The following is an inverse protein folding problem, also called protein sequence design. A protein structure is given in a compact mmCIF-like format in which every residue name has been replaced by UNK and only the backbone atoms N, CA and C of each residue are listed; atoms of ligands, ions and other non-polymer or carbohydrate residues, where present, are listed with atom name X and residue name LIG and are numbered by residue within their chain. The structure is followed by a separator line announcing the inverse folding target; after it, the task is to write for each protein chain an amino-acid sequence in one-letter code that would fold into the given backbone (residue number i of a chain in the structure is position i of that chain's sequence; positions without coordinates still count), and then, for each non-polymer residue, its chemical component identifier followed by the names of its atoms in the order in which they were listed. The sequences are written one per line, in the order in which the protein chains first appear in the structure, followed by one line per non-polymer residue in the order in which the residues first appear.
data_IF_211988104359
#
_entry.id   IF_211988104359
#
_cell.length_a   1.000
_cell.length_b   1.000
_cell.length_c   1.000
_cell.angle_alpha   90.00
_cell.angle_beta   90.00
_cell.angle_gamma   90.00
#
_symmetry.space_group_name_H-M   'P 1'
#
loop_
_entity.id
_entity.type
_entity.pdbx_description
1 polymer ?
#
# COMPACT_ATOMS: atom_id res chain seq x y z
N UNK A 1 55.56 -30.10 -10.81
CA UNK A 1 56.10 -28.15 -10.35
C UNK A 1 54.97 -27.34 -10.90
N UNK A 2 53.66 -26.89 -10.32
CA UNK A 2 53.46 -25.63 -9.71
C UNK A 2 53.00 -24.31 -10.80
N UNK A 3 52.25 -23.82 -10.78
CA UNK A 3 52.11 -22.44 -10.24
C UNK A 3 52.15 -21.47 -11.83
N UNK A 4 51.07 -20.04 -11.58
CA UNK A 4 51.18 -19.42 -12.76
C UNK A 4 50.44 -19.41 -14.17
N UNK A 5 49.05 -19.08 -13.49
CA UNK A 5 48.26 -17.81 -14.00
C UNK A 5 47.11 -17.93 -13.74
N UNK A 6 46.91 -17.77 -12.53
CA UNK A 6 45.62 -16.89 -11.98
C UNK A 6 45.55 -15.67 -12.58
N UNK A 7 43.97 -15.43 -12.59
CA UNK A 7 43.84 -13.49 -12.58
C UNK A 7 42.25 -13.73 -13.46
N UNK A 8 41.49 -14.53 -13.68
CA UNK A 8 40.17 -14.33 -14.20
C UNK A 8 38.76 -14.32 -13.57
N UNK A 9 38.43 -13.84 -12.25
CA UNK A 9 37.42 -14.48 -11.75
C UNK A 9 37.10 -13.56 -10.56
N UNK A 10 36.70 -12.56 -10.93
CA UNK A 10 35.96 -11.33 -9.93
C UNK A 10 34.45 -11.94 -10.09
N UNK A 11 34.40 -12.46 -8.68
CA UNK A 11 32.67 -13.17 -8.71
C UNK A 11 32.46 -12.01 -8.27
N UNK A 12 31.63 -11.17 -9.07
CA UNK A 12 30.52 -9.95 -8.33
C UNK A 12 29.57 -11.01 -7.96
N UNK A 13 29.07 -11.21 -6.56
CA UNK A 13 28.75 -11.47 -5.74
C UNK A 13 27.06 -10.23 -5.78
N UNK A 14 26.98 -10.13 -6.42
CA UNK A 14 25.46 -8.96 -6.56
C UNK A 14 24.49 -10.24 -5.64
N UNK A 15 24.45 -9.65 -4.20
CA UNK A 15 23.49 -9.88 -2.99
C UNK A 15 22.04 -8.89 -3.82
N UNK A 16 21.29 -9.86 -4.49
CA UNK A 16 19.99 -8.78 -4.61
C UNK A 16 19.38 -9.07 -3.67
N UNK A 17 18.93 -8.83 -2.62
CA UNK A 17 18.01 -8.33 -1.74
C UNK A 17 17.07 -7.79 -2.17
N UNK A 18 16.17 -9.35 -2.81
CA UNK A 18 14.53 -9.09 -2.85
C UNK A 18 13.92 -8.62 -1.71
N UNK A 19 13.32 -7.02 -1.08
CA UNK A 19 12.70 -7.22 -0.30
C UNK A 19 11.40 -7.32 -0.65
N UNK A 20 10.72 -8.71 -0.71
CA UNK A 20 9.89 -9.24 -0.95
C UNK A 20 8.47 -8.91 0.15
N UNK A 21 8.59 -7.54 0.44
CA UNK A 21 6.90 -6.93 0.71
C UNK A 21 5.53 -8.31 -0.22
N UNK A 22 4.92 -8.27 0.50
CA UNK A 22 4.24 -8.69 0.51
C UNK A 22 3.40 -7.84 -0.97
N UNK A 23 2.78 -8.54 -1.67
CA UNK A 23 1.95 -7.66 -2.87
C UNK A 23 0.83 -7.37 -2.85
N UNK A 24 0.63 -8.04 -2.05
CA UNK A 24 -1.28 -8.42 -2.00
C UNK A 24 -1.21 -8.75 -0.28
N UNK A 25 -1.93 -7.90 0.56
CA UNK A 25 -1.71 -8.00 2.37
C UNK A 25 -2.98 -7.44 3.18
N UNK A 26 -3.43 -8.20 3.83
CA UNK A 26 -4.53 -8.34 4.65
C UNK A 26 -4.00 -7.76 5.93
N UNK A 27 -3.87 -6.36 6.46
CA UNK A 27 -3.33 -6.09 8.14
C UNK A 27 -4.78 -5.71 8.81
N UNK A 28 -4.41 -6.21 10.07
CA UNK A 28 -5.04 -5.24 11.21
C UNK A 28 -4.90 -4.11 11.26
N UNK A 29 -6.24 -2.86 11.45
CA UNK A 29 -6.13 -1.56 10.97
C UNK A 29 -5.07 -1.27 11.95
N UNK A 30 -3.46 -0.53 11.98
CA UNK A 30 -2.72 0.24 12.66
C UNK A 30 -3.15 0.85 13.35
N UNK A 31 -2.77 1.36 14.87
CA UNK A 31 -3.38 2.28 15.72
C UNK A 31 -2.90 3.90 15.25
N UNK A 32 -2.04 4.26 14.87
CA UNK A 32 -1.87 5.48 14.14
C UNK A 32 -2.76 5.57 13.22
N UNK A 33 -3.26 4.47 12.01
CA UNK A 33 -4.54 4.63 11.39
C UNK A 33 -5.80 5.02 11.72
N UNK A 34 -6.31 4.13 12.81
CA UNK A 34 -6.78 4.51 13.76
C UNK A 34 -7.14 5.48 14.42
N UNK A 35 -6.33 6.16 14.84
CA UNK A 35 -6.03 7.42 15.59
C UNK A 35 -6.52 8.37 14.66
N UNK A 36 -6.03 8.22 13.25
CA UNK A 36 -5.86 9.57 11.96
C UNK A 36 -7.58 9.43 11.45
N UNK A 37 -8.02 8.26 11.28
CA UNK A 37 -9.55 8.13 10.89
C UNK A 37 -10.76 8.72 12.21
N UNK A 38 -10.26 8.83 13.58
CA UNK A 38 -10.95 9.13 14.30
C UNK A 38 -11.01 10.55 14.66
N UNK A 39 -9.75 11.39 14.33
CA UNK A 39 -9.33 12.63 14.49
C UNK A 39 -10.15 13.25 13.67
N UNK A 40 -9.90 12.85 11.79
CA UNK A 40 -10.46 13.37 10.52
C UNK A 40 -11.92 12.94 10.61
N UNK A 41 -12.21 12.30 11.26
CA UNK A 41 -13.91 12.04 11.25
C UNK A 41 -14.58 10.63 10.40
N UNK A 42 -13.72 9.87 9.70
CA UNK A 42 -13.91 9.07 8.38
C UNK A 42 -14.23 7.52 9.22
N UNK A 43 -13.89 7.69 10.54
CA UNK A 43 -14.64 6.89 11.48
C UNK A 43 -15.26 7.76 12.41
N UNK A 44 -15.98 7.24 13.23
CA UNK A 44 -16.96 7.82 14.83
C UNK A 44 -17.53 6.14 15.17
N UNK A 45 -17.42 6.47 16.57
CA UNK A 45 -18.23 5.82 17.96
C UNK A 45 -19.58 5.45 17.39
N UNK A 46 -20.94 6.01 16.48
CA UNK A 46 -21.52 5.61 16.10
C UNK A 46 -21.62 5.14 14.80
N UNK A 47 -21.03 4.91 14.16
CA UNK A 47 -20.35 4.38 13.00
C UNK A 47 -20.95 2.63 12.79
N UNK A 48 -22.04 2.08 12.26
CA UNK A 48 -22.49 0.77 12.26
C UNK A 48 -21.37 -0.38 12.64
N UNK A 49 -20.22 -0.01 12.36
CA UNK A 49 -19.41 -0.98 11.96
C UNK A 49 -18.26 -0.79 13.05
N UNK A 50 -17.69 -1.51 13.85
CA UNK A 50 -17.08 -1.26 15.07
C UNK A 50 -15.13 -1.56 13.97
N UNK A 51 -14.65 0.01 14.86
CA UNK A 51 -12.96 0.30 14.13
C UNK A 51 -12.39 -1.22 14.42
N UNK A 52 -12.54 -2.13 15.05
CA UNK A 52 -11.66 -3.53 15.53
C UNK A 52 -12.12 -4.09 14.08
N UNK A 53 -13.74 -4.42 13.36
CA UNK A 53 -13.67 -5.45 12.13
C UNK A 53 -13.15 -4.81 11.08
N UNK A 54 -12.44 -3.71 10.74
CA UNK A 54 -12.04 -3.19 9.87
C UNK A 54 -10.33 -3.87 9.43
N UNK A 55 -10.34 -4.06 8.05
CA UNK A 55 -8.83 -3.88 7.80
C UNK A 55 -8.29 -3.22 6.95
N UNK A 56 -6.76 -2.97 7.10
CA UNK A 56 -6.22 -2.17 5.96
C UNK A 56 -5.73 -3.08 4.81
N UNK A 57 -5.94 -3.18 3.91
CA UNK A 57 -5.73 -4.09 2.63
C UNK A 57 -4.75 -3.08 1.68
N UNK A 58 -3.51 -3.76 1.87
CA UNK A 58 -2.41 -3.37 0.28
C UNK A 58 -2.36 -4.06 -0.53
N UNK A 59 -2.03 -3.20 -1.59
CA UNK A 59 -2.36 -4.26 -3.09
C UNK A 59 -1.09 -3.19 -4.14
N UNK A 60 -0.75 -4.20 -4.51
CA UNK A 60 0.40 -3.27 -5.86
C UNK A 60 -0.79 -3.22 -7.11
N UNK A 61 -0.66 -2.29 -7.86
CA UNK A 61 -1.29 -1.91 -9.45
C UNK A 61 -0.57 -1.29 -9.75
N UNK A 62 -1.31 -1.30 -11.69
CA UNK A 62 -0.64 -0.30 -12.35
C UNK A 62 -1.08 0.75 -13.09
N UNK A 63 -0.71 2.23 -12.87
CA UNK A 63 -0.95 3.57 -13.03
C UNK A 63 -0.76 3.58 -14.67
N UNK A 64 -1.42 5.12 -15.46
CA UNK A 64 -1.42 5.15 -16.14
C UNK A 64 -0.77 5.30 -17.07
N UNK A 65 0.62 5.33 -16.56
CA UNK A 65 1.91 4.94 -17.09
C UNK A 65 2.60 3.92 -17.51
N UNK A 66 1.83 2.71 -16.95
CA UNK A 66 2.14 1.37 -16.89
C UNK A 66 3.04 1.47 -15.91
N UNK A 67 3.86 1.84 -14.73
CA UNK A 67 4.32 1.34 -14.03
C UNK A 67 3.58 0.58 -12.49
N UNK A 68 4.54 0.26 -11.80
CA UNK A 68 3.50 -0.42 -10.53
C UNK A 68 3.41 0.02 -9.46
N UNK A 69 2.69 0.55 -8.54
CA UNK A 69 2.45 1.66 -7.38
C UNK A 69 1.74 0.85 -6.61
N UNK A 70 2.10 1.14 -5.30
CA UNK A 70 1.16 0.39 -3.64
C UNK A 70 0.03 0.98 -4.04
N UNK A 71 -0.77 0.85 -3.50
CA UNK A 71 -2.64 0.94 -3.16
C UNK A 71 -2.65 0.40 -1.32
N UNK A 72 -3.89 1.01 -1.06
CA UNK A 72 -4.23 0.89 0.49
C UNK A 72 -5.46 1.18 0.61
N UNK A 73 -6.33 0.49 1.03
CA UNK A 73 -7.61 0.56 0.82
C UNK A 73 -8.36 0.28 2.40
N UNK A 74 -8.84 0.84 2.95
CA UNK A 74 -10.08 0.01 4.40
C UNK A 74 -11.34 -0.68 4.45
N UNK A 75 -10.94 -1.79 4.59
CA UNK A 75 -12.50 -2.66 4.28
C UNK A 75 -12.84 -3.29 5.27
N UNK A 76 -13.82 -3.73 5.04
CA UNK A 76 -14.71 -4.57 6.78
C UNK A 76 -14.08 -6.11 6.40
N UNK A 77 -13.33 -6.78 7.59
CA UNK A 77 -12.70 -7.76 7.50
C UNK A 77 -13.71 -8.97 6.69
N UNK A 78 -15.17 -9.34 7.04
CA UNK A 78 -16.01 -10.14 6.17
C UNK A 78 -15.40 -10.31 4.81
N UNK A 79 -14.93 -8.99 3.79
CA UNK A 79 -15.11 -8.94 2.91
C UNK A 79 -13.46 -8.86 2.29
N UNK A 80 -12.31 -9.06 2.91
CA UNK A 80 -11.00 -8.12 3.03
C UNK A 80 -10.23 -9.46 2.00
N UNK A 81 -10.39 -10.50 2.01
CA UNK A 81 -10.10 -11.82 1.42
C UNK A 81 -10.75 -11.26 -0.57
N UNK A 82 -11.90 -10.90 -0.02
CA UNK A 82 -12.60 -11.27 -1.65
C UNK A 82 -12.26 -9.90 -2.31
N UNK A 83 -11.46 -8.70 -2.16
CA UNK A 83 -11.27 -7.46 -2.06
C UNK A 83 -9.86 -7.50 -2.67
N UNK A 84 -8.78 -8.09 -1.90
CA UNK A 84 -7.54 -8.62 -2.53
C UNK A 84 -7.65 -9.39 -3.70
N UNK A 85 -8.89 -10.37 -4.11
CA UNK A 85 -9.04 -11.18 -5.55
C UNK A 85 -8.94 -10.28 -6.51
N UNK A 86 -10.40 -8.99 -6.29
CA UNK A 86 -10.75 -8.20 -6.66
C UNK A 86 -9.18 -7.32 -7.51
N UNK A 87 -8.08 -6.85 -6.72
CA UNK A 87 -7.13 -6.26 -6.65
C UNK A 87 -5.95 -7.13 -7.65
N UNK A 88 -6.00 -8.12 -7.43
CA UNK A 88 -4.96 -9.45 -8.07
C UNK A 88 -5.53 -9.20 -9.53
N UNK A 89 -6.80 -9.78 -9.71
CA UNK A 89 -7.85 -9.89 -10.93
C UNK A 89 -7.06 -8.47 -12.10
N UNK A 90 -7.52 -7.45 -11.15
CA UNK A 90 -7.11 -6.39 -12.01
C UNK A 90 -5.86 -5.61 -12.05
N UNK A 91 -4.73 -6.60 -10.92
CA UNK A 91 -3.02 -6.19 -11.55
C UNK A 91 -2.90 -7.38 -12.69
N UNK A 92 -3.51 -8.42 -12.65
CA UNK A 92 -3.01 -9.18 -13.60
C UNK A 92 -3.75 -8.59 -14.69
N UNK A 93 -4.74 -8.10 -15.45
CA UNK A 93 -4.94 -7.08 -16.53
C UNK A 93 -4.64 -6.08 -16.99
N UNK A 94 -3.37 -6.23 -16.14
CA UNK A 94 -2.63 -4.47 -16.27
C UNK A 94 -3.80 -3.14 -16.28
N UNK A 95 -5.22 -3.29 -15.92
CA UNK A 95 -5.70 -2.25 -15.78
C UNK A 95 -5.43 -1.04 -14.75
N UNK A 96 -5.20 0.02 -15.22
CA UNK A 96 -5.04 1.16 -14.95
C UNK A 96 -5.36 2.00 -13.59
N UNK A 97 -5.45 2.21 -12.33
CA UNK A 97 -5.70 2.70 -11.14
C UNK A 97 -4.88 4.18 -11.15
N UNK A 98 -5.47 5.17 -11.48
CA UNK A 98 -4.22 6.51 -10.89
C UNK A 98 -3.63 6.49 -10.24
N UNK A 99 -4.79 6.32 -8.99
CA UNK A 99 -4.03 6.40 -6.99
C UNK A 99 -5.00 5.26 -6.33
N UNK A 100 -4.56 4.56 -5.65
CA UNK A 100 -5.55 4.47 -4.18
C UNK A 100 -4.47 4.67 -2.75
N UNK A 101 -5.21 5.61 -2.53
CA UNK A 101 -5.23 6.03 -1.17
C UNK A 101 -6.12 5.56 -0.18
N UNK A 102 -5.78 5.56 1.13
CA UNK A 102 -6.96 5.71 2.36
C UNK A 102 -7.72 7.19 2.17
N UNK A 103 -8.82 7.33 2.86
CA UNK A 103 -9.70 8.75 3.09
C UNK A 103 -9.03 9.69 3.47
N UNK A 104 -8.00 9.45 4.80
CA UNK A 104 -7.12 10.43 5.67
C UNK A 104 -6.03 11.22 4.64
N UNK A 105 -5.58 10.60 3.48
CA UNK A 105 -4.67 11.14 3.10
C UNK A 105 -5.78 12.28 1.61
N UNK A 106 -6.47 12.11 1.54
CA UNK A 106 -7.60 12.70 0.53
C UNK A 106 -7.88 13.83 1.32
N UNK A 107 -8.42 13.26 2.26
CA UNK A 107 -9.22 14.36 3.51
C UNK A 107 -7.80 15.93 3.79
N UNK A 108 -6.81 15.05 3.92
CA UNK A 108 -5.32 16.16 4.77
C UNK A 108 -5.20 16.53 3.45
N UNK A 109 -5.29 16.46 1.72
CA UNK A 109 -4.80 17.29 0.78
C UNK A 109 -6.08 18.65 0.88
N UNK A 110 -7.39 18.09 0.73
CA UNK A 110 -8.28 19.66 0.99
C UNK A 110 -8.16 20.39 2.26
N UNK A 111 -7.78 19.86 3.49
CA UNK A 111 -7.73 20.90 4.57
C UNK A 111 -6.43 21.93 4.19
N UNK A 112 -5.42 21.07 3.81
CA UNK A 112 -4.22 21.87 3.38
C UNK A 112 -4.16 23.02 2.17
N UNK A 113 -5.72 22.66 1.45
CA UNK A 113 -5.83 23.38 0.31
C UNK A 113 -6.58 25.29 0.91
N UNK A 114 -7.61 24.60 2.29
CA UNK A 114 -7.99 25.28 2.64
C UNK A 114 -7.17 26.52 3.78
N UNK A 115 -6.07 26.39 3.79
CA UNK A 115 -4.77 26.95 4.90
C UNK A 115 -4.28 27.87 3.96
N UNK A 116 -4.68 28.43 2.42
CA UNK A 116 -4.24 29.80 1.99
C UNK A 116 -5.43 30.55 1.75
N UNK A 117 -5.75 30.54 3.71
CA UNK A 117 -6.41 31.97 3.50
C UNK A 117 -6.54 32.51 4.90
N UNK A 118 -5.71 32.56 5.21
CA UNK A 118 -5.22 33.36 6.71
C UNK A 118 -3.80 33.32 6.76
N UNK A 119 -3.23 33.90 5.50
CA UNK A 119 -1.74 34.91 5.61
C UNK A 119 -2.40 36.22 5.43
#
# INVERSE_FOLDING_TARGET
MRSFFTMMTCILATSLSASTSPDFEILCLPISLKTQMTEMGTWKPECPVDIDRLRLVKFIHYDFSGDQKHGEIVVLEAIAARVVNIFQALHGHQFPIAQAKTMEHYTALILKKCDCALA
#
